data_IF_368386359405
#
_entry.id   IF_368386359405
#
_cell.length_a   1.000
_cell.length_b   1.000
_cell.length_c   1.000
_cell.angle_alpha   90.00
_cell.angle_beta   90.00
_cell.angle_gamma   90.00
#
_symmetry.space_group_name_H-M   'P 1'
#
loop_
_entity.id
_entity.type
_entity.pdbx_description
1 polymer ?
#
# COMPACT_ATOMS: atom_id res chain seq x y z
N UNK A 1 -7.16 -3.90 -3.58
CA UNK A 1 -6.37 -4.95 -3.27
C UNK A 1 -4.50 -3.84 -3.28
N UNK A 2 -4.01 -4.89 -3.35
CA UNK A 2 -2.42 -4.76 -2.88
C UNK A 2 -1.57 -5.26 -2.62
N UNK A 3 0.03 -5.26 -3.03
CA UNK A 3 0.70 -6.03 -2.97
C UNK A 3 2.47 -5.39 -2.44
N UNK A 4 3.10 -6.16 -1.50
CA UNK A 4 4.07 -5.69 -0.88
C UNK A 4 4.93 -6.52 -0.73
N UNK A 5 6.59 -6.08 -0.65
CA UNK A 5 7.84 -7.14 -0.68
C UNK A 5 8.54 -6.57 0.51
N UNK A 6 9.57 -7.08 0.80
CA UNK A 6 10.52 -7.02 1.29
C UNK A 6 11.79 -7.64 0.96
N UNK A 7 13.00 -7.47 1.12
CA UNK A 7 14.07 -7.72 0.71
C UNK A 7 15.02 -7.37 1.81
N UNK A 8 16.02 -8.74 2.77
CA UNK A 8 16.41 -7.84 4.17
C UNK A 8 17.95 -7.51 3.21
N UNK A 9 18.89 -7.07 4.05
CA UNK A 9 19.89 -6.48 3.63
C UNK A 9 21.56 -7.60 3.27
N UNK A 10 20.86 -8.73 3.69
CA UNK A 10 21.97 -9.84 3.31
C UNK A 10 21.66 -10.40 2.08
N UNK A 11 20.59 -9.69 1.17
CA UNK A 11 20.28 -10.07 -0.01
C UNK A 11 19.63 -8.30 -1.18
N UNK A 12 20.50 -7.71 -0.90
CA UNK A 12 20.05 -5.83 -1.46
C UNK A 12 21.99 -5.78 -1.41
N UNK A 13 21.96 -4.84 -2.58
CA UNK A 13 22.66 -4.44 -3.36
C UNK A 13 23.90 -3.88 -2.42
N UNK A 14 23.71 -2.85 -1.48
CA UNK A 14 23.76 -2.13 -0.41
C UNK A 14 24.14 -2.67 0.73
N UNK A 15 23.35 -3.83 1.38
CA UNK A 15 23.46 -4.33 2.43
C UNK A 15 22.10 -3.98 3.09
N UNK A 16 21.32 -2.88 2.38
CA UNK A 16 20.02 -2.26 3.61
C UNK A 16 18.98 -2.92 3.16
N UNK A 17 17.88 -3.13 4.07
CA UNK A 17 16.55 -3.93 3.81
C UNK A 17 15.84 -3.13 3.17
N UNK A 18 15.09 -3.49 2.05
CA UNK A 18 14.24 -2.80 0.81
C UNK A 18 12.56 -3.19 1.39
N UNK A 19 11.83 -2.04 1.63
CA UNK A 19 10.58 -2.82 1.83
C UNK A 19 9.84 -1.88 0.20
N UNK A 20 8.74 -2.37 -0.38
CA UNK A 20 8.21 -1.93 -1.42
C UNK A 20 6.77 -2.25 -1.29
N UNK A 21 5.81 -1.33 -1.76
CA UNK A 21 4.74 -1.70 -1.73
C UNK A 21 3.49 -0.88 -2.62
N UNK A 22 2.90 -1.37 -3.35
CA UNK A 22 1.57 -0.84 -4.05
C UNK A 22 0.23 -0.69 -3.41
N UNK A 23 -0.17 0.23 -3.46
CA UNK A 23 -2.01 0.35 -2.36
C UNK A 23 -2.75 0.63 -3.98
N UNK A 24 -3.72 -0.89 -3.68
CA UNK A 24 -4.79 -0.55 -5.37
C UNK A 24 -5.95 -0.65 -4.32
N UNK A 25 -6.49 0.27 -4.51
CA UNK A 25 -7.87 1.18 -4.07
C UNK A 25 -8.66 1.29 -5.68
N UNK A 26 -9.98 1.87 -5.45
CA UNK A 26 -10.83 2.58 -6.30
C UNK A 26 -10.05 3.96 -6.96
N UNK A 27 -10.51 3.97 -8.23
CA UNK A 27 -9.56 4.65 -9.44
C UNK A 27 -10.36 6.23 -8.83
N UNK A 28 -11.07 6.57 -7.69
CA UNK A 28 -11.74 8.10 -7.48
C UNK A 28 -11.33 8.18 -6.03
N UNK A 29 -10.29 7.14 -5.30
CA UNK A 29 -10.37 7.23 -3.59
C UNK A 29 -8.90 7.93 -4.12
N UNK A 30 -9.08 9.14 -3.55
CA UNK A 30 -7.37 9.59 -3.22
C UNK A 30 -6.96 9.51 -2.24
N UNK A 31 -5.37 8.80 -2.53
CA UNK A 31 -4.38 8.90 -1.24
C UNK A 31 -3.16 9.87 -1.19
N UNK A 32 -2.52 9.88 -0.28
CA UNK A 32 -1.58 10.87 -0.12
C UNK A 32 -0.74 10.11 1.42
N UNK A 33 0.22 11.22 1.17
CA UNK A 33 1.08 10.92 2.17
C UNK A 33 0.96 11.87 3.31
N UNK A 34 0.92 11.39 4.53
CA UNK A 34 1.00 12.10 6.12
C UNK A 34 1.94 12.07 6.43
N UNK A 35 2.11 13.34 7.54
CA UNK A 35 3.56 13.32 9.29
C UNK A 35 2.61 13.07 9.97
N UNK A 36 2.64 12.22 11.00
CA UNK A 36 2.37 12.69 12.42
C UNK A 36 3.16 12.56 13.34
N UNK A 37 3.68 13.74 14.29
CA UNK A 37 4.66 14.15 14.55
C UNK A 37 4.28 13.15 16.34
N UNK A 38 5.59 12.87 16.97
CA UNK A 38 5.68 12.19 18.26
C UNK A 38 4.56 13.06 19.19
N UNK A 39 3.82 12.43 19.90
CA UNK A 39 2.65 13.27 20.91
C UNK A 39 3.89 11.97 22.66
N UNK A 40 3.35 13.06 23.24
CA UNK A 40 3.48 12.45 24.48
C UNK A 40 3.01 13.65 25.52
N UNK A 41 2.20 12.67 26.43
CA UNK A 41 1.15 13.20 27.23
C UNK A 41 0.51 12.16 28.09
N UNK A 42 -0.34 12.79 28.84
CA UNK A 42 -1.73 11.65 29.30
C UNK A 42 -2.54 11.06 28.07
N UNK A 43 -2.36 9.95 27.84
CA UNK A 43 -2.97 8.93 26.38
C UNK A 43 -4.48 9.48 26.69
N UNK A 44 -5.07 9.81 26.22
CA UNK A 44 -6.87 9.97 25.74
C UNK A 44 -7.04 8.84 24.44
N UNK A 45 -8.35 8.26 25.14
CA UNK A 45 -8.75 7.95 23.87
C UNK A 45 -8.47 7.92 22.28
N UNK A 46 -8.26 7.02 21.30
CA UNK A 46 -8.24 7.58 19.79
C UNK A 46 -9.58 7.29 19.22
N UNK A 47 -9.80 7.96 18.26
CA UNK A 47 -11.42 8.16 17.68
C UNK A 47 -10.25 7.33 16.57
N UNK A 48 -10.80 6.01 15.55
CA UNK A 48 -10.08 5.71 14.56
C UNK A 48 -11.36 5.69 13.68
N UNK A 49 -11.19 5.41 12.25
CA UNK A 49 -11.90 5.02 11.30
C UNK A 49 -13.26 4.20 12.11
N UNK A 50 -13.37 3.58 13.02
CA UNK A 50 -14.37 2.67 13.05
C UNK A 50 -14.70 2.47 14.83
N UNK A 51 -13.83 2.60 15.54
CA UNK A 51 -14.41 2.63 17.09
C UNK A 51 -12.95 3.45 17.54
N UNK A 52 -13.28 3.54 18.99
CA UNK A 52 -12.38 4.11 20.25
C UNK A 52 -11.32 3.25 20.72
N UNK A 53 -10.04 3.64 20.90
CA UNK A 53 -9.22 2.67 20.91
C UNK A 53 -8.24 3.54 22.13
N UNK A 54 -7.94 2.78 23.12
CA UNK A 54 -7.47 3.66 24.50
C UNK A 54 -5.33 4.11 23.64
N UNK A 55 -4.87 4.84 24.03
CA UNK A 55 -3.38 5.63 23.54
C UNK A 55 -2.97 5.52 24.58
N UNK A 56 -1.64 5.52 24.11
CA UNK A 56 -0.36 5.78 24.98
C UNK A 56 -0.17 6.44 25.14
N UNK A 57 0.88 6.89 26.61
CA UNK A 57 1.28 8.47 26.80
C UNK A 57 2.22 8.54 25.75
N UNK A 58 3.27 8.07 25.14
CA UNK A 58 3.86 7.91 24.17
C UNK A 58 3.70 7.59 22.88
N UNK A 59 3.95 8.48 21.62
CA UNK A 59 3.62 7.55 20.51
C UNK A 59 5.41 7.98 19.76
N UNK A 60 5.36 6.91 18.68
CA UNK A 60 6.72 7.29 18.04
C UNK A 60 6.06 8.87 16.51
N UNK A 61 6.88 9.20 15.53
CA UNK A 61 6.76 9.92 15.18
C UNK A 61 6.55 9.27 13.52
N UNK A 62 5.38 9.47 12.77
CA UNK A 62 5.07 8.48 11.27
C UNK A 62 5.20 9.35 10.34
N UNK A 63 5.25 8.33 9.10
CA UNK A 63 5.20 8.91 7.55
C UNK A 63 4.00 7.59 7.47
N UNK A 64 2.67 7.89 6.99
CA UNK A 64 1.91 7.22 6.10
C UNK A 64 1.46 7.83 4.94
N UNK A 65 1.14 6.73 3.88
CA UNK A 65 0.40 7.10 2.84
C UNK A 65 -1.21 6.58 3.11
N UNK A 66 -2.12 7.15 3.03
CA UNK A 66 -3.24 7.12 3.28
C UNK A 66 -4.72 7.36 2.44
N UNK A 67 -5.79 6.60 2.32
CA UNK A 67 -6.93 7.36 1.76
C UNK A 67 -7.28 7.99 2.69
N UNK A 68 -7.89 9.14 1.77
CA UNK A 68 -8.15 10.68 2.34
C UNK A 68 -9.26 10.92 3.63
N UNK A 69 -10.27 9.52 3.66
CA UNK A 69 -11.44 9.39 4.39
C UNK A 69 -10.96 8.24 5.62
N UNK A 70 -10.15 8.07 5.67
CA UNK A 70 -9.38 7.04 6.62
C UNK A 70 -8.55 7.95 7.44
N UNK A 71 -8.59 7.63 9.06
CA UNK A 71 -7.73 7.61 10.27
C UNK A 71 -6.64 6.87 9.55
N UNK A 72 -6.72 5.59 9.78
CA UNK A 72 -5.32 4.98 9.39
C UNK A 72 -5.01 5.15 7.69
N UNK A 73 -3.79 4.28 7.62
CA UNK A 73 -2.95 3.58 6.02
C UNK A 73 -2.97 2.46 5.77
N UNK A 74 -2.89 2.64 4.31
CA UNK A 74 -2.32 1.44 3.81
C UNK A 74 -0.61 0.71 3.85
N UNK A 75 0.06 2.04 4.21
CA UNK A 75 1.28 1.89 4.36
C UNK A 75 2.04 2.82 4.78
N UNK A 76 3.50 2.60 5.63
CA UNK A 76 3.76 3.61 6.43
C UNK A 76 5.44 3.24 6.74
N UNK A 77 6.08 3.63 7.28
CA UNK A 77 7.21 4.01 8.11
C UNK A 77 7.41 5.20 9.89
N UNK A 78 7.83 4.51 10.70
CA UNK A 78 8.34 5.30 11.67
C UNK A 78 9.30 6.09 12.18
N UNK A 79 10.11 6.78 12.96
CA UNK A 79 11.06 7.48 13.13
C UNK A 79 12.14 6.10 14.00
N UNK A 80 11.80 5.15 14.65
CA UNK A 80 12.37 4.02 14.58
C UNK A 80 12.77 3.03 13.56
N UNK A 81 12.17 3.72 12.30
CA UNK A 81 12.98 2.66 11.49
C UNK A 81 12.12 1.09 11.34
N UNK A 82 10.41 1.29 11.39
CA UNK A 82 9.60 -0.05 11.45
C UNK A 82 8.46 0.58 10.48
N UNK A 83 8.33 -0.51 9.40
CA UNK A 83 7.47 -0.27 8.05
C UNK A 83 6.62 -1.37 7.96
N UNK A 84 5.36 -0.98 8.00
CA UNK A 84 4.14 -1.75 7.66
C UNK A 84 3.70 -1.48 6.47
N UNK A 85 2.97 -2.81 5.55
CA UNK A 85 1.90 -2.64 4.93
C UNK A 85 0.76 -3.97 4.79
N UNK A 86 0.15 -3.27 4.68
CA UNK A 86 -1.62 -4.33 4.71
C UNK A 86 -2.06 -4.87 3.43
N UNK A 87 -2.93 -5.81 3.36
CA UNK A 87 -3.13 -6.64 2.14
C UNK A 87 -4.35 -7.16 2.77
N UNK A 88 -5.52 -6.62 2.36
CA UNK A 88 -6.88 -7.17 2.55
C UNK A 88 -6.65 -8.92 1.88
N UNK A 89 -7.42 -9.93 2.61
CA UNK A 89 -7.28 -11.26 2.53
C UNK A 89 -9.30 -11.43 2.75
N UNK A 90 -9.56 -12.50 1.99
CA UNK A 90 -10.46 -13.17 2.39
C UNK A 90 -10.65 -14.69 3.01
N UNK A 91 -10.92 -14.40 4.05
CA UNK A 91 -10.84 -15.95 5.19
C UNK A 91 -12.56 -16.50 5.16
N UNK A 92 -12.51 -17.68 5.46
CA UNK A 92 -13.89 -18.38 5.81
C UNK A 92 -14.44 -17.52 7.28
N UNK A 93 -13.32 -17.10 7.88
CA UNK A 93 -14.30 -16.58 9.27
C UNK A 93 -15.09 -15.77 9.01
N UNK A 94 -16.02 -15.25 9.34
CA UNK A 94 -17.36 -14.01 9.78
C UNK A 94 -16.36 -12.76 9.96
N UNK A 95 -16.33 -11.92 8.94
CA UNK A 95 -15.76 -10.73 9.04
C UNK A 95 -16.96 -9.74 9.91
N UNK A 96 -16.03 -9.00 11.11
CA UNK A 96 -16.92 -8.43 12.10
C UNK A 96 -17.09 -7.23 11.08
N UNK A 97 -18.00 -6.39 11.58
CA UNK A 97 -19.02 -5.25 11.14
C UNK A 97 -18.16 -3.84 11.90
N UNK A 98 -17.85 -4.59 13.40
CA UNK A 98 -17.43 -3.09 14.57
C UNK A 98 -15.96 -3.10 14.70
N UNK A 99 -15.34 -4.39 14.42
CA UNK A 99 -13.63 -4.18 14.97
C UNK A 99 -12.92 -3.38 13.90
N UNK A 100 -11.51 -3.15 14.13
CA UNK A 100 -10.81 -1.84 13.79
C UNK A 100 -10.49 -1.84 12.15
N UNK A 101 -10.39 -1.37 11.23
CA UNK A 101 -9.53 -1.46 9.92
C UNK A 101 -8.14 -2.13 10.09
N UNK A 102 -7.36 -2.97 8.92
CA UNK A 102 -6.32 -3.08 8.91
C UNK A 102 -5.45 -2.08 8.71
N UNK A 103 -5.92 -1.15 8.59
CA UNK A 103 -5.16 0.37 8.25
C UNK A 103 -5.32 1.12 9.33
N UNK A 104 -5.85 1.23 9.90
CA UNK A 104 -6.14 1.73 11.50
C UNK A 104 -5.34 0.77 12.52
N UNK A 105 -5.12 -0.49 12.77
CA UNK A 105 -4.57 -1.32 13.47
C UNK A 105 -2.66 -0.87 12.61
N UNK A 106 -2.24 -0.65 11.46
CA UNK A 106 -1.21 -0.85 10.45
C UNK A 106 -0.87 1.02 11.39
N UNK A 107 -1.64 2.06 11.73
CA UNK A 107 -1.23 3.01 11.91
C UNK A 107 -0.52 2.83 13.56
N UNK A 108 -1.85 1.96 14.16
CA UNK A 108 -1.36 2.22 15.57
C UNK A 108 -0.14 1.58 16.24
N UNK A 109 0.16 0.28 15.23
CA UNK A 109 1.30 -0.29 15.63
C UNK A 109 2.41 0.60 15.57
N UNK A 110 2.79 1.39 14.27
CA UNK A 110 3.45 2.04 13.80
C UNK A 110 3.88 3.01 15.01
N UNK A 111 2.67 4.05 15.62
CA UNK A 111 2.53 4.61 16.92
C UNK A 111 3.80 4.35 17.87
N UNK A 112 3.08 2.60 17.95
CA UNK A 112 3.56 2.00 19.44
C UNK A 112 4.86 1.31 19.00
N UNK A 113 5.52 1.03 17.94
CA UNK A 113 6.33 -0.02 18.20
C UNK A 113 8.04 0.45 17.78
N UNK A 114 8.71 0.28 18.59
CA UNK A 114 10.22 0.08 18.23
C UNK A 114 11.05 -0.64 17.54
N UNK A 115 10.67 -1.57 17.06
CA UNK A 115 10.75 -2.79 16.26
C UNK A 115 10.00 -3.91 15.29
N UNK A 116 10.07 -4.53 14.58
CA UNK A 116 9.36 -5.04 14.06
C UNK A 116 8.60 -5.85 14.70
N UNK A 117 9.24 -6.98 15.48
CA UNK A 117 8.81 -8.28 16.47
C UNK A 117 7.84 -7.45 16.92
N UNK A 118 8.14 -6.19 17.79
CA UNK A 118 7.29 -5.52 18.70
C UNK A 118 5.92 -5.10 18.11
N UNK A 119 5.81 -4.91 16.72
CA UNK A 119 5.18 -4.39 16.07
C UNK A 119 3.67 -5.75 15.45
N UNK A 120 4.70 -7.04 15.22
CA UNK A 120 3.65 -7.76 15.22
C UNK A 120 3.25 -8.11 16.64
N UNK A 121 3.53 -8.02 17.78
CA UNK A 121 2.82 -8.61 18.90
C UNK A 121 1.98 -7.24 19.06
N UNK A 122 2.14 -5.85 19.04
CA UNK A 122 1.40 -4.58 18.98
C UNK A 122 -0.19 -5.06 18.03
N UNK A 123 0.29 -5.85 16.70
CA UNK A 123 -0.81 -5.77 15.72
C UNK A 123 -1.63 -7.21 16.14
N UNK A 124 -0.93 -7.78 17.00
CA UNK A 124 -1.65 -9.59 17.78
C UNK A 124 -2.99 -8.71 18.65
N UNK A 125 -1.94 -8.35 19.73
CA UNK A 125 -2.59 -7.48 20.54
C UNK A 125 -4.17 -6.68 20.82
N UNK A 126 -4.02 -5.57 19.69
CA UNK A 126 -4.97 -5.14 19.31
C UNK A 126 -6.27 -5.98 18.27
N UNK A 127 -6.05 -6.79 17.61
CA UNK A 127 -6.71 -7.64 17.11
C UNK A 127 -7.51 -8.30 18.26
N UNK A 128 -6.92 -8.73 19.08
CA UNK A 128 -7.27 -9.46 20.46
C UNK A 128 -8.45 -9.08 21.09
N UNK A 129 -7.55 -7.53 21.33
CA UNK A 129 -8.99 -6.60 22.23
C UNK A 129 -9.83 -6.34 21.42
N UNK A 130 -9.38 -5.79 20.50
CA UNK A 130 -10.43 -4.75 19.68
C UNK A 130 -11.15 -5.52 18.64
N UNK A 131 -10.71 -6.29 18.02
CA UNK A 131 -11.34 -7.44 16.86
C UNK A 131 -10.73 -6.66 15.39
N UNK A 132 -10.57 -7.15 14.35
CA UNK A 132 -10.69 -6.57 13.22
C UNK A 132 -11.82 -6.71 12.17
N UNK A 133 -11.63 -6.10 11.15
CA UNK A 133 -12.92 -6.00 10.04
C UNK A 133 -13.47 -4.60 9.81
N UNK A 134 -15.12 -4.73 10.04
CA UNK A 134 -15.35 -3.18 9.21
C UNK A 134 -15.34 -3.11 7.90
N UNK A 135 -16.05 -1.99 7.45
CA UNK A 135 -16.01 -1.85 6.19
C UNK A 135 -14.95 -1.21 5.57
N UNK A 136 -14.08 -1.42 4.73
CA UNK A 136 -12.40 -0.94 4.36
C UNK A 136 -13.02 -0.10 2.53
N UNK A 137 -14.14 -0.38 2.17
CA UNK A 137 -14.08 -0.13 0.44
C UNK A 137 -14.77 1.33 0.69
N UNK A 138 -14.24 2.41 -0.30
CA UNK A 138 -14.87 3.52 -0.41
C UNK A 138 -15.77 4.31 -1.03
N UNK A 139 -16.19 3.70 -2.02
CA UNK A 139 -17.90 3.43 -2.84
C UNK A 139 -19.08 2.55 -2.63
N UNK A 140 -18.48 1.01 -2.25
CA UNK A 140 -19.03 0.48 -1.86
C UNK A 140 -18.50 -0.49 -0.68
N UNK A 141 -19.45 -1.59 -0.04
CA UNK A 141 -19.04 -2.05 1.16
C UNK A 141 -17.75 -3.17 1.09
N UNK A 142 -17.15 -3.48 1.44
CA UNK A 142 -15.62 -4.30 1.46
C UNK A 142 -15.11 -5.04 2.83
N UNK A 143 -15.98 -6.21 3.20
CA UNK A 143 -15.39 -6.51 3.78
C UNK A 143 -14.45 -7.54 3.92
N UNK A 144 -13.19 -7.48 4.82
CA UNK A 144 -12.13 -8.32 4.79
C UNK A 144 -11.40 -8.25 6.44
N UNK A 145 -10.15 -9.54 6.13
CA UNK A 145 -9.66 -9.40 7.10
C UNK A 145 -8.14 -9.13 6.91
N UNK A 146 -6.94 -9.03 7.44
CA UNK A 146 -5.80 -8.34 6.93
C UNK A 146 -4.71 -9.37 7.12
N UNK A 147 -3.23 -9.48 5.75
CA UNK A 147 -2.06 -10.05 6.29
C UNK A 147 -1.34 -8.20 6.20
N UNK A 148 -0.46 -8.14 7.11
CA UNK A 148 0.86 -7.75 7.10
C UNK A 148 2.29 -7.92 6.80
N UNK A 149 2.90 -7.27 5.97
CA UNK A 149 4.51 -7.35 5.59
C UNK A 149 5.32 -6.34 6.39
N UNK A 150 5.83 -6.70 7.66
CA UNK A 150 6.53 -6.21 8.76
C UNK A 150 8.03 -6.15 8.50
N UNK A 151 8.45 -4.62 8.64
CA UNK A 151 10.18 -4.74 8.54
C UNK A 151 10.90 -3.82 9.51
N UNK A 152 11.69 -4.11 10.09
CA UNK A 152 12.81 -2.99 10.45
C UNK A 152 14.21 -3.39 9.48
N UNK A 153 15.12 -2.61 10.10
CA UNK A 153 16.66 -2.62 9.56
C UNK A 153 17.48 -4.01 9.66
N UNK A 154 16.56 -4.80 10.26
CA UNK A 154 17.60 -6.48 10.59
C UNK A 154 16.64 -7.35 10.20
N UNK A 155 15.14 -7.68 10.38
CA UNK A 155 14.28 -8.66 10.61
C UNK A 155 13.11 -7.80 9.66
N UNK A 156 12.05 -8.65 9.34
CA UNK A 156 10.70 -8.80 8.42
C UNK A 156 10.27 -9.90 8.97
N UNK A 157 8.39 -9.78 9.10
CA UNK A 157 7.94 -10.85 9.20
C UNK A 157 6.39 -10.71 8.88
N UNK A 158 5.97 -11.72 8.18
CA UNK A 158 4.60 -12.08 7.65
C UNK A 158 3.70 -12.39 8.68
N UNK A 159 2.66 -11.34 8.74
CA UNK A 159 1.92 -11.86 9.72
C UNK A 159 0.11 -11.96 8.81
N UNK A 160 -0.29 -13.48 8.97
CA UNK A 160 -1.77 -13.37 8.35
C UNK A 160 -2.74 -13.64 9.42
N UNK A 161 -4.17 -13.07 9.23
CA UNK A 161 -4.63 -13.06 9.93
C UNK A 161 -6.35 -13.67 9.35
N UNK A 162 -7.13 -14.10 10.34
CA UNK A 162 -8.31 -14.54 10.10
C UNK A 162 -9.13 -14.65 11.15
N UNK A 163 -10.24 -13.35 11.78
CA UNK A 163 -10.78 -12.44 12.64
C UNK A 163 -9.60 -12.71 13.99
N UNK A 164 -9.87 -13.18 14.96
CA UNK A 164 -9.34 -13.71 16.14
C UNK A 164 -7.97 -14.55 16.00
N UNK A 165 -7.88 -15.00 15.13
CA UNK A 165 -6.68 -16.29 14.45
C UNK A 165 -5.48 -15.70 13.62
N UNK A 166 -4.80 -15.80 13.96
CA UNK A 166 -3.40 -15.50 13.50
C UNK A 166 -2.18 -16.24 13.52
N UNK A 167 -1.28 -16.34 12.53
CA UNK A 167 0.21 -17.00 12.02
C UNK A 167 1.23 -15.86 11.75
N UNK A 168 2.20 -16.26 12.44
CA UNK A 168 3.31 -15.22 11.86
C UNK A 168 4.56 -16.19 11.37
N UNK A 169 5.50 -15.49 10.58
CA UNK A 169 6.45 -16.35 10.05
C UNK A 169 7.73 -15.10 9.69
N UNK A 170 8.70 -15.09 10.27
CA UNK A 170 10.16 -14.27 10.43
C UNK A 170 10.58 -14.85 8.90
N UNK A 171 10.49 -13.83 8.21
CA UNK A 171 11.53 -13.41 6.59
C UNK A 171 12.88 -13.74 6.34
N UNK A 172 13.17 -14.81 5.84
CA UNK A 172 14.51 -15.32 5.41
C UNK A 172 14.96 -14.71 4.12
N UNK A 173 15.88 -13.81 4.07
CA UNK A 173 16.33 -13.33 2.67
C UNK A 173 15.24 -12.18 2.32
N UNK A 174 14.25 -12.47 1.62
CA UNK A 174 13.02 -11.70 0.88
C UNK A 174 11.73 -12.56 1.10
N UNK A 175 10.63 -11.69 1.08
CA UNK A 175 9.53 -12.31 1.15
C UNK A 175 8.88 -11.19 0.24
N UNK A 176 6.96 -11.72 -0.37
CA UNK A 176 6.05 -10.96 -0.83
C UNK A 176 5.22 -11.26 -0.64
N UNK A 177 4.01 -10.85 -0.56
CA UNK A 177 2.91 -10.92 0.18
C UNK A 177 1.49 -9.98 -1.02
N UNK A 178 0.47 -10.89 -1.36
CA UNK A 178 -0.57 -9.73 -2.12
C UNK A 178 -1.64 -10.21 -1.25
N UNK A 179 -2.87 -10.43 -2.13
CA UNK A 179 -4.59 -10.38 -1.29
C UNK A 179 -4.90 -11.86 -0.90
N UNK A 180 -3.68 -12.83 -0.81
CA UNK A 180 -4.16 -14.06 -0.61
C UNK A 180 -3.04 -14.55 0.78
N UNK A 181 -3.70 -15.87 1.11
CA UNK A 181 -2.60 -16.26 2.55
C UNK A 181 -1.98 -17.07 1.45
N UNK A 182 -0.15 -17.01 2.34
CA UNK A 182 0.56 -17.89 1.67
C UNK A 182 1.22 -18.59 2.67
N UNK A 183 1.25 -18.49 4.33
CA UNK A 183 1.40 -19.21 5.50
C UNK A 183 0.94 -20.58 5.36
N UNK A 184 1.61 -22.08 5.31
CA UNK A 184 1.36 -23.33 5.51
C UNK A 184 1.60 -23.65 6.87
N UNK A 185 2.30 -24.74 6.88
CA UNK A 185 2.97 -25.08 8.17
C UNK A 185 4.10 -24.89 8.85
N UNK A 186 4.62 -24.24 7.90
CA UNK A 186 6.12 -23.13 8.32
C UNK A 186 6.00 -21.92 9.01
N UNK A 187 4.74 -21.53 9.79
CA UNK A 187 4.99 -20.59 10.77
C UNK A 187 5.53 -21.00 11.76
N UNK A 188 6.22 -19.92 12.29
CA UNK A 188 6.96 -19.71 13.59
C UNK A 188 6.49 -19.63 14.85
N UNK A 189 4.90 -18.92 14.69
CA UNK A 189 4.39 -18.70 15.67
C UNK A 189 3.00 -18.53 15.54
N UNK A 190 1.78 -18.63 16.06
CA UNK A 190 0.48 -18.66 15.82
C UNK A 190 -0.49 -18.53 16.83
N UNK A 191 -1.26 -18.17 16.50
CA UNK A 191 -2.83 -18.08 17.55
C UNK A 191 -2.98 -19.45 18.76
N UNK A 192 -2.75 -19.80 19.60
CA UNK A 192 -2.90 -21.00 20.57
C UNK A 192 -3.53 -22.26 20.00
N UNK A 193 -5.38 -21.71 19.19
CA UNK A 193 -6.52 -22.60 19.05
C UNK A 193 -6.57 -22.45 17.59
N UNK A 194 -5.54 -22.02 16.63
CA UNK A 194 -5.95 -21.71 15.42
C UNK A 194 -6.04 -22.86 14.84
N UNK A 195 -5.70 -24.02 14.56
CA UNK A 195 -5.48 -25.42 14.42
C UNK A 195 -7.28 -26.35 14.88
N UNK A 196 -7.50 -25.70 16.28
CA UNK A 196 -8.25 -26.44 16.73
C UNK A 196 -9.70 -25.99 16.83
N UNK A 197 -9.71 -24.41 15.87
CA UNK A 197 -10.74 -23.76 15.47
C UNK A 197 -10.83 -24.37 13.89
N UNK A 198 -9.75 -24.39 12.99
CA UNK A 198 -10.35 -25.06 11.82
C UNK A 198 -10.31 -26.47 11.52
N UNK A 199 -10.30 -27.12 12.76
CA UNK A 199 -10.64 -28.67 13.07
C UNK A 199 -12.10 -28.74 13.17
N UNK A 200 -12.91 -27.76 13.83
CA UNK A 200 -13.92 -27.56 14.66
C UNK A 200 -15.00 -26.95 13.81
N UNK A 201 -14.50 -26.18 12.49
CA UNK A 201 -14.96 -26.17 11.50
C UNK A 201 -15.15 -27.04 9.85
N UNK A 202 -14.20 -28.03 10.48
CA UNK A 202 -14.46 -28.99 9.16
C UNK A 202 -13.78 -28.27 7.87
N UNK A 203 -12.71 -27.21 7.99
CA UNK A 203 -11.86 -26.84 7.60
C UNK A 203 -10.21 -27.66 7.54
N UNK A 204 -9.80 -27.89 8.34
CA UNK A 204 -8.42 -29.03 8.54
C UNK A 204 -8.81 -30.60 9.12
N UNK A 205 -8.15 -31.18 8.49
CA UNK A 205 -8.55 -32.70 9.52
C UNK A 205 -7.51 -33.44 10.40
N UNK A 206 -8.06 -33.31 11.65
CA UNK A 206 -6.97 -34.75 12.42
C UNK A 206 -6.01 -34.88 11.53
N UNK A 207 -4.87 -35.24 12.32
CA UNK A 207 -4.04 -35.93 12.30
C UNK A 207 -3.08 -35.69 10.29
N UNK A 208 -3.48 -34.53 9.94
CA UNK A 208 -2.77 -34.60 8.88
C UNK A 208 -1.80 -33.06 9.07
N UNK A 209 -0.73 -32.66 7.94
CA UNK A 209 -0.13 -31.07 8.22
C UNK A 209 -1.09 -30.22 7.99
N UNK A 210 -0.90 -29.19 9.12
CA UNK A 210 -2.29 -28.50 8.81
C UNK A 210 -1.22 -27.02 7.90
N UNK A 211 -1.97 -26.59 7.16
CA UNK A 211 -1.48 -25.33 6.57
C UNK A 211 -2.64 -24.39 7.07
N UNK A 212 -2.49 -22.96 7.42
CA UNK A 212 -2.94 -21.81 7.46
C UNK A 212 -3.83 -21.17 6.03
N UNK A 213 -2.98 -21.04 5.41
CA UNK A 213 -3.69 -20.72 3.94
C UNK A 213 -4.95 -21.72 3.71
N UNK A 214 -4.18 -22.85 3.67
CA UNK A 214 -5.23 -23.96 2.93
C UNK A 214 -6.59 -24.22 4.00
N UNK A 215 -6.56 -24.05 5.05
CA UNK A 215 -7.76 -24.23 5.93
C UNK A 215 -8.59 -23.17 6.05
N UNK A 216 -7.77 -21.67 6.12
CA UNK A 216 -8.44 -20.44 5.96
C UNK A 216 -8.91 -19.62 4.84
N UNK A 217 -8.10 -19.86 3.77
CA UNK A 217 -8.32 -18.78 2.78
C UNK A 217 -9.56 -19.31 1.85
N UNK A 218 -10.55 -18.51 1.55
CA UNK A 218 -11.39 -18.37 0.30
C UNK A 218 -11.36 -18.67 -0.82
N UNK A 219 -10.51 -19.55 -1.59
CA UNK A 219 -9.85 -19.74 -2.69
C UNK A 219 -10.58 -19.92 -3.89
N UNK A 220 -12.24 -19.31 -3.60
CA UNK A 220 -12.69 -18.90 -5.15
C UNK A 220 -12.39 -17.43 -5.02
N UNK A 221 -12.07 -16.53 -4.34
CA UNK A 221 -11.92 -15.02 -4.09
C UNK A 221 -10.36 -15.08 -4.55
N UNK A 222 -9.84 -15.67 -4.19
CA UNK A 222 -7.88 -15.74 -4.76
C UNK A 222 -8.35 -15.64 -6.05
N UNK A 223 -8.77 -16.76 -6.55
CA UNK A 223 -8.55 -17.12 -8.26
C UNK A 223 -9.19 -16.05 -8.80
N UNK A 224 -10.22 -15.27 -8.29
CA UNK A 224 -11.10 -14.46 -9.32
C UNK A 224 -10.25 -12.64 -8.79
N UNK A 225 -9.35 -12.39 -7.96
CA UNK A 225 -8.79 -11.16 -7.48
C UNK A 225 -7.71 -11.27 -8.44
N UNK A 226 -7.12 -12.17 -9.27
CA UNK A 226 -5.72 -12.25 -9.44
C UNK A 226 -4.23 -12.15 -8.49
N UNK A 227 -4.54 -12.44 -7.74
CA UNK A 227 -3.79 -12.21 -6.18
C UNK A 227 -2.28 -13.23 -6.15
N UNK A 228 -2.94 -14.94 -6.78
CA UNK A 228 -1.68 -15.62 -6.58
C UNK A 228 -1.13 -15.54 -7.70
N UNK A 229 -1.52 -14.84 -9.00
CA UNK A 229 -0.08 -14.29 -10.49
C UNK A 229 0.39 -13.10 -9.83
N UNK A 230 -0.11 -12.24 -9.44
CA UNK A 230 0.69 -11.06 -8.86
C UNK A 230 1.76 -11.62 -7.85
N UNK A 231 1.42 -12.64 -6.76
CA UNK A 231 2.21 -13.00 -5.95
C UNK A 231 3.31 -13.71 -6.35
N UNK A 232 3.13 -14.31 -7.12
CA UNK A 232 4.22 -15.41 -7.55
C UNK A 232 4.83 -14.70 -8.56
N UNK A 233 4.62 -13.89 -9.82
CA UNK A 233 4.96 -12.59 -10.70
C UNK A 233 6.22 -11.93 -9.81
N UNK A 234 6.01 -11.37 -8.52
CA UNK A 234 6.29 -10.86 -7.41
C UNK A 234 7.52 -11.38 -6.52
N UNK A 235 7.48 -12.61 -6.68
CA UNK A 235 8.55 -13.56 -6.14
C UNK A 235 9.49 -13.83 -7.30
N UNK A 236 8.78 -14.10 -8.64
CA UNK A 236 10.13 -14.50 -9.41
C UNK A 236 10.66 -13.42 -9.83
N UNK A 237 10.50 -11.85 -9.60
CA UNK A 237 11.11 -10.72 -10.34
C UNK A 237 12.21 -10.22 -8.80
N UNK A 238 11.73 -10.87 -7.82
CA UNK A 238 12.45 -10.57 -6.42
C UNK A 238 13.99 -11.84 -7.00
N UNK A 239 13.88 -13.01 -7.07
CA UNK A 239 14.67 -13.61 -7.68
C UNK A 239 15.70 -13.87 -8.81
N UNK A 240 15.35 -12.74 -9.70
CA UNK A 240 16.07 -12.22 -10.59
C UNK A 240 17.30 -11.79 -10.62
N UNK A 241 17.77 -11.17 -9.76
CA UNK A 241 18.65 -10.60 -8.79
C UNK A 241 19.10 -9.91 -7.69
N UNK A 242 19.94 -9.15 -7.45
CA UNK A 242 20.08 -8.41 -6.55
C UNK A 242 19.20 -7.22 -6.40
N UNK A 243 18.16 -6.95 -5.46
CA UNK A 243 17.26 -5.40 -5.33
C UNK A 243 17.60 -4.22 -4.88
N UNK A 244 17.90 -3.01 -5.50
CA UNK A 244 18.06 -1.76 -5.46
C UNK A 244 16.87 -1.06 -5.28
N UNK A 245 16.85 0.36 -5.00
CA UNK A 245 16.00 1.07 -5.09
C UNK A 245 15.30 1.35 -6.30
N UNK A 246 16.16 1.22 -7.48
CA UNK A 246 16.12 1.36 -9.00
C UNK A 246 15.27 0.12 -9.39
N UNK A 247 15.78 -1.16 -9.00
CA UNK A 247 15.21 -2.01 -9.19
C UNK A 247 13.65 -2.43 -8.29
N UNK A 248 13.52 -1.79 -7.20
CA UNK A 248 12.24 -1.76 -6.41
C UNK A 248 11.13 -0.98 -7.16
N UNK A 249 11.24 0.25 -7.96
CA UNK A 249 10.46 0.73 -8.85
C UNK A 249 9.74 0.00 -10.35
N UNK A 250 10.96 -0.67 -10.38
CA UNK A 250 10.40 -1.31 -11.74
C UNK A 250 10.13 -2.78 -11.28
N UNK A 251 10.26 -3.08 -10.24
CA UNK A 251 9.09 -4.54 -9.59
C UNK A 251 7.64 -3.34 -9.54
N UNK A 252 7.54 -2.44 -8.62
CA UNK A 252 6.23 -2.03 -8.57
C UNK A 252 5.58 -1.38 -9.93
N UNK A 253 6.18 -1.49 -11.30
CA UNK A 253 5.64 -0.91 -12.36
C UNK A 253 5.90 -2.24 -12.64
N UNK A 254 5.61 -3.51 -12.90
CA UNK A 254 5.98 -4.36 -13.71
C UNK A 254 4.24 -5.03 -13.97
N UNK A 255 4.44 -5.45 -15.37
CA UNK A 255 3.24 -5.35 -16.18
C UNK A 255 3.42 -7.05 -16.91
N UNK A 256 3.29 -7.75 -16.43
CA UNK A 256 3.65 -9.22 -16.87
C UNK A 256 2.59 -9.69 -17.80
N UNK A 257 1.52 -9.41 -18.22
CA UNK A 257 0.46 -9.49 -18.80
C UNK A 257 0.22 -7.81 -19.98
N UNK A 258 1.39 -7.37 -20.25
CA UNK A 258 1.44 -6.61 -21.21
C UNK A 258 0.13 -5.64 -21.52
N UNK A 259 -0.90 -6.09 -21.31
CA UNK A 259 -2.35 -5.53 -21.97
C UNK A 259 -2.79 -4.19 -20.28
N UNK A 260 -2.41 -2.92 -20.50
CA UNK A 260 -2.61 -2.06 -19.17
C UNK A 260 -3.73 -1.79 -19.15
N UNK A 261 -4.75 -2.24 -19.56
CA UNK A 261 -6.19 -1.83 -19.16
C UNK A 261 -7.15 -2.63 -18.55
N UNK A 262 -7.61 -2.65 -17.39
CA UNK A 262 -8.01 -3.39 -16.72
C UNK A 262 -7.87 -4.84 -16.36
N UNK A 263 -6.86 -4.79 -16.01
CA UNK A 263 -6.17 -6.01 -15.64
C UNK A 263 -5.76 -6.44 -14.16
N UNK A 264 -6.60 -7.29 -13.52
CA UNK A 264 -6.63 -7.12 -12.30
C UNK A 264 -5.08 -8.30 -11.26
N UNK A 265 -4.58 -8.50 -12.97
CA UNK A 265 -3.09 -9.24 -12.38
C UNK A 265 -1.60 -8.77 -12.80
N UNK A 266 -1.58 -7.96 -12.84
CA UNK A 266 -0.62 -6.82 -12.66
C UNK A 266 -0.13 -6.50 -11.34
N UNK A 267 1.32 -6.18 -11.10
CA UNK A 267 1.63 -5.51 -10.03
C UNK A 267 1.49 -4.27 -9.64
N UNK A 268 1.52 -3.42 -11.09
CA UNK A 268 0.81 -2.04 -11.27
C UNK A 268 -0.19 -2.37 -12.04
N UNK A 269 -1.40 -2.20 -11.29
CA UNK A 269 -2.67 -2.28 -11.72
C UNK A 269 -3.38 -1.38 -12.05
N UNK A 270 -3.91 -1.45 -13.44
CA UNK A 270 -4.88 -0.28 -14.25
C UNK A 270 -6.34 -0.92 -13.98
N UNK A 271 -7.18 0.33 -13.41
CA UNK A 271 -8.29 0.36 -13.71
C UNK A 271 -9.01 0.34 -15.20
N UNK A 272 -9.81 -0.50 -15.84
CA UNK A 272 -10.68 -0.31 -16.93
C UNK A 272 -11.61 -0.70 -17.16
N UNK A 273 -12.33 -1.89 -18.21
CA UNK A 273 -13.61 -1.76 -18.36
C UNK A 273 -14.47 -3.11 -17.44
N UNK A 274 -13.61 -3.86 -16.69
CA UNK A 274 -13.89 -4.78 -15.53
C UNK A 274 -15.10 -4.58 -14.41
N UNK A 275 -15.77 -5.39 -13.99
CA UNK A 275 -16.69 -5.46 -13.50
C UNK A 275 -16.33 -4.93 -11.58
N UNK A 276 -14.97 -5.26 -11.85
CA UNK A 276 -14.33 -5.10 -10.41
C UNK A 276 -12.93 -4.68 -10.95
N UNK A 277 -13.35 -3.21 -10.86
CA UNK A 277 -12.02 -2.53 -11.18
C UNK A 277 -11.60 -1.74 -9.67
N UNK A 278 -10.23 -1.87 -9.44
CA UNK A 278 -8.98 -1.35 -8.99
C UNK A 278 -7.84 -0.70 -9.75
N UNK A 279 -7.43 0.22 -8.78
CA UNK A 279 -5.65 1.05 -9.59
C UNK A 279 -4.58 0.42 -8.68
N UNK A 280 -3.45 0.66 -8.97
CA UNK A 280 -2.63 1.62 -7.90
C UNK A 280 -3.22 2.67 -7.57
N UNK A 281 -3.11 3.33 -6.26
CA UNK A 281 -3.58 4.50 -5.86
C UNK A 281 -2.24 5.40 -5.57
N UNK A 282 -1.27 4.74 -5.13
CA UNK A 282 0.03 5.59 -4.29
C UNK A 282 0.78 3.99 -4.18
N UNK A 283 1.98 4.53 -4.54
CA UNK A 283 3.51 3.18 -4.35
C UNK A 283 4.38 3.87 -3.77
N UNK A 284 5.14 3.33 -2.79
CA UNK A 284 5.98 3.12 -1.93
C UNK A 284 7.13 2.56 -1.88
N UNK A 285 8.62 2.66 -1.86
CA UNK A 285 9.52 2.16 -1.62
C UNK A 285 10.67 2.92 -0.25
N UNK A 286 10.29 2.07 0.76
CA UNK A 286 11.80 2.24 1.93
C UNK A 286 12.75 1.75 2.14
N UNK A 287 13.97 2.64 1.95
CA UNK A 287 15.66 1.61 2.42
C UNK A 287 15.43 2.19 3.83
N UNK A 288 15.46 0.80 4.59
CA UNK A 288 15.70 1.16 6.00
C UNK A 288 17.32 1.04 6.17
N UNK A 289 18.10 2.28 6.37
CA UNK A 289 19.19 2.93 7.12
C UNK A 289 19.28 3.28 8.60
N UNK A 290 20.15 3.73 8.76
CA UNK A 290 20.02 4.67 10.25
C UNK A 290 19.19 5.70 10.55
N UNK A 291 18.61 6.09 9.43
CA UNK A 291 17.16 6.84 8.94
C UNK A 291 16.53 6.34 7.80
N UNK A 292 15.52 5.96 7.61
CA UNK A 292 15.03 5.66 6.84
C UNK A 292 14.35 6.66 5.82
N UNK A 293 14.77 6.20 4.46
CA UNK A 293 14.59 6.62 3.02
C UNK A 293 13.60 6.58 2.46
N UNK A 294 12.82 7.76 1.86
CA UNK A 294 11.36 6.67 1.71
C UNK A 294 11.14 7.03 0.47
N UNK A 295 10.90 6.98 -0.71
CA UNK A 295 10.42 6.95 -2.01
C UNK A 295 8.98 6.43 -2.48
N UNK A 296 8.09 7.84 -3.04
CA UNK A 296 6.61 7.91 -2.82
C UNK A 296 6.33 8.03 -4.03
N UNK A 297 5.30 7.84 -4.60
CA UNK A 297 4.61 8.08 -6.12
C UNK A 297 3.85 9.62 -5.64
N UNK A 298 3.14 9.39 -4.45
CA UNK A 298 1.71 10.15 -3.89
C UNK A 298 0.79 10.62 -5.11
N UNK A 299 0.44 9.86 -6.18
CA UNK A 299 -0.13 9.37 -6.95
C UNK A 299 -0.60 8.40 -7.76
N UNK A 300 -1.37 7.64 -8.75
CA UNK A 300 -1.88 6.32 -9.47
C UNK A 300 -1.08 6.01 -10.61
N UNK A 301 -0.86 4.95 -10.34
CA UNK A 301 -0.29 3.89 -11.41
C UNK A 301 0.99 4.52 -11.99
N UNK A 302 1.83 3.59 -10.97
CA UNK A 302 3.47 3.99 -10.53
C UNK A 302 4.13 4.07 -12.15
N UNK A 303 3.98 3.65 -13.18
CA UNK A 303 4.59 2.94 -14.37
C UNK A 303 4.23 4.46 -15.14
N UNK A 304 3.53 5.34 -15.05
CA UNK A 304 3.48 6.45 -15.38
C UNK A 304 3.50 7.64 -14.12
N UNK A 305 4.27 7.21 -13.30
CA UNK A 305 4.44 8.46 -12.23
C UNK A 305 5.54 8.44 -11.93
N UNK A 306 6.22 9.28 -10.57
CA UNK A 306 7.45 9.52 -10.18
C UNK A 306 7.57 9.33 -9.38
N UNK A 307 8.54 8.43 -8.36
CA UNK A 307 8.98 8.48 -6.98
C UNK A 307 9.73 9.15 -6.63
N UNK A 308 9.33 10.20 -5.79
CA UNK A 308 9.79 11.06 -5.39
C UNK A 308 10.18 10.86 -3.83
N UNK A 309 11.84 11.62 -3.36
CA UNK A 309 12.60 11.24 -2.23
C UNK A 309 11.30 11.99 -0.53
N UNK A 310 11.22 11.29 0.36
CA UNK A 310 11.04 12.39 1.64
C UNK A 310 11.86 11.50 2.83
N UNK A 311 12.11 12.20 3.66
CA UNK A 311 12.62 11.96 4.92
C UNK A 311 11.59 12.63 6.11
N UNK A 312 12.11 12.54 7.23
CA UNK A 312 11.87 12.72 8.42
C UNK A 312 12.63 12.67 9.65
N UNK A 313 12.70 13.62 10.29
CA UNK A 313 13.62 13.09 12.02
C UNK A 313 12.62 12.98 12.99
N UNK A 314 13.16 12.69 13.99
CA UNK A 314 11.84 12.46 15.27
C UNK A 314 11.23 13.72 15.18
N UNK A 315 10.96 14.79 14.57
CA UNK A 315 10.28 16.16 15.01
C UNK A 315 9.34 16.22 13.84
N UNK A 316 10.30 15.97 12.63
CA UNK A 316 9.84 17.30 11.36
C UNK A 316 9.81 16.45 10.40
N UNK A 317 9.08 16.70 8.95
CA UNK A 317 9.10 15.97 7.70
C UNK A 317 9.35 16.68 6.94
N UNK A 318 10.25 15.83 5.89
CA UNK A 318 10.34 17.09 4.77
C UNK A 318 9.21 17.20 3.18
N UNK A 319 7.60 16.43 3.96
CA UNK A 319 7.07 16.68 3.12
C UNK A 319 6.54 18.02 2.51
N UNK A 320 6.27 18.20 1.22
CA UNK A 320 6.41 19.60 0.93
C UNK A 320 4.42 19.89 0.75
N UNK A 321 3.34 20.04 1.82
CA UNK A 321 1.70 19.95 2.23
C UNK A 321 2.38 20.27 3.64
N UNK A 322 1.47 21.32 3.67
CA UNK A 322 1.21 22.25 5.12
C UNK A 322 0.08 21.28 5.28
N UNK A 323 -1.02 21.43 4.37
CA UNK A 323 -2.42 20.55 4.78
C UNK A 323 -2.67 19.26 4.08
N UNK A 324 -3.54 18.53 4.43
CA UNK A 324 -4.02 17.58 3.71
C UNK A 324 -4.53 17.59 2.59
N UNK A 325 -5.53 18.80 2.27
CA UNK A 325 -5.70 19.00 1.26
C UNK A 325 -4.97 19.25 0.30
N UNK A 326 -3.44 19.37 0.33
CA UNK A 326 -2.47 20.00 -0.84
C UNK A 326 -2.11 18.59 -1.21
N UNK A 327 -2.02 17.51 -0.54
CA UNK A 327 -1.89 16.15 -0.95
C UNK A 327 -2.89 15.37 -1.71
N UNK A 328 -3.87 15.57 -1.58
CA UNK A 328 -5.17 15.58 -2.30
C UNK A 328 -5.28 15.97 -4.07
N UNK A 329 -4.83 17.56 -3.59
CA UNK A 329 -5.04 18.09 -4.62
C UNK A 329 -3.81 18.45 -5.70
N UNK A 330 -2.28 17.67 -5.06
CA UNK A 330 -1.17 17.10 -5.77
C UNK A 330 -1.35 15.74 -6.47
N UNK A 331 -1.96 14.97 -5.46
CA UNK A 331 -2.67 13.47 -6.25
C UNK A 331 -3.76 14.03 -7.55
N UNK A 332 -4.79 14.69 -6.99
CA UNK A 332 -6.03 14.95 -8.15
C UNK A 332 -5.00 15.32 -9.86
N UNK A 333 -3.85 16.15 -9.65
CA UNK A 333 -3.16 16.49 -11.14
C UNK A 333 -2.64 15.35 -11.57
N UNK A 334 -1.76 14.70 -10.93
CA UNK A 334 -1.01 13.80 -11.52
C UNK A 334 -2.48 12.79 -12.46
N UNK A 335 -3.86 12.71 -11.56
CA UNK A 335 -5.06 11.26 -11.68
C UNK A 335 -5.45 12.25 -13.10
N UNK A 336 -5.79 13.60 -13.25
CA UNK A 336 -5.88 14.05 -14.70
C UNK A 336 -5.25 13.47 -15.77
N UNK A 337 -3.92 13.71 -15.64
CA UNK A 337 -2.54 12.91 -16.28
C UNK A 337 -3.19 11.19 -16.64
N UNK A 338 -3.31 10.65 -15.78
CA UNK A 338 -3.31 9.35 -16.01
C UNK A 338 -4.33 9.02 -16.34
N UNK A 339 -5.47 9.63 -16.00
CA UNK A 339 -6.80 9.00 -17.46
C UNK A 339 -6.53 9.35 -18.29
N UNK A 340 -6.77 10.35 -18.95
CA UNK A 340 -5.87 10.59 -20.15
C UNK A 340 -4.92 9.67 -20.68
N UNK A 341 -3.99 9.60 -20.12
CA UNK A 341 -2.37 8.20 -20.80
C UNK A 341 -3.21 7.22 -20.91
N UNK A 342 -4.02 6.50 -19.80
CA UNK A 342 -4.75 5.06 -20.31
C UNK A 342 -5.76 5.15 -21.50
N UNK A 343 -5.82 6.48 -22.10
CA UNK A 343 -6.77 6.46 -23.35
C UNK A 343 -5.65 6.49 -24.14
N UNK A 344 -4.77 7.00 -24.23
CA UNK A 344 -3.32 7.15 -25.50
C UNK A 344 -2.45 6.60 -24.60
N UNK A 345 -2.18 5.23 -24.49
CA UNK A 345 -1.42 4.65 -23.46
C UNK A 345 0.25 4.70 -24.45
N UNK A 346 0.03 4.54 -25.94
CA UNK A 346 1.85 5.17 -26.93
C UNK A 346 2.40 6.27 -26.68
N UNK A 347 1.56 7.15 -26.80
CA UNK A 347 1.76 9.03 -26.57
C UNK A 347 2.26 8.97 -24.72
N UNK A 348 1.47 8.67 -24.16
CA UNK A 348 2.05 8.50 -23.01
C UNK A 348 3.23 7.90 -22.04
N UNK A 349 3.54 6.83 -22.87
CA UNK A 349 4.55 5.95 -22.42
C UNK A 349 6.04 6.88 -22.98
N UNK A 350 5.70 7.57 -24.41
CA UNK A 350 7.10 8.21 -24.65
C UNK A 350 6.76 9.76 -23.93
N UNK A 351 6.25 10.62 -23.57
CA UNK A 351 6.32 11.56 -22.90
C UNK A 351 6.34 11.42 -21.79
N UNK A 352 6.16 10.30 -20.52
CA UNK A 352 6.95 9.49 -19.79
C UNK A 352 8.39 9.09 -19.65
N UNK A 353 8.94 8.84 -21.07
CA UNK A 353 10.16 8.67 -21.06
C UNK A 353 10.89 10.09 -21.10
N UNK A 354 10.29 10.93 -21.80
CA UNK A 354 11.46 12.02 -22.12
C UNK A 354 11.19 12.82 -20.93
N UNK A 355 10.31 13.25 -20.08
CA UNK A 355 10.08 14.15 -18.83
C UNK A 355 10.21 13.66 -17.75
N UNK A 356 10.33 11.88 -17.21
CA UNK A 356 9.80 11.48 -16.36
C UNK A 356 11.37 10.34 -15.72
N UNK A 357 11.44 9.58 -16.55
CA UNK A 357 12.17 8.64 -16.14
C UNK A 357 13.99 9.70 -15.87
N UNK A 358 14.69 10.39 -16.71
CA UNK A 358 15.90 11.16 -16.37
C UNK A 358 15.65 12.10 -14.82
N UNK A 359 14.48 12.55 -14.87
CA UNK A 359 14.18 13.55 -13.57
C UNK A 359 14.14 12.50 -12.37
N UNK A 360 13.34 11.17 -12.63
CA UNK A 360 13.68 10.51 -11.18
C UNK A 360 15.08 9.85 -11.35
N UNK A 361 15.70 9.43 -12.19
CA UNK A 361 17.41 9.38 -12.11
C UNK A 361 18.19 10.30 -11.02
N UNK A 362 17.79 12.07 -12.24
CA UNK A 362 18.60 12.74 -11.55
C UNK A 362 18.17 12.85 -9.71
N UNK A 363 17.01 12.87 -9.48
CA UNK A 363 16.55 12.60 -8.03
C UNK A 363 17.33 11.40 -7.69
N UNK A 364 17.32 10.26 -7.60
CA UNK A 364 18.35 9.38 -7.46
C UNK A 364 19.66 9.45 -6.79
N UNK A 365 20.41 10.40 -8.07
CA UNK A 365 21.86 10.92 -7.91
C UNK A 365 21.89 12.38 -7.05
N UNK A 366 20.50 12.62 -6.67
CA UNK A 366 21.01 13.96 -5.88
C UNK A 366 20.38 13.49 -4.08
N UNK A 367 19.69 12.53 -4.07
CA UNK A 367 19.47 11.84 -2.72
C UNK A 367 20.66 11.89 -1.85
N UNK A 368 20.67 12.55 -0.67
CA UNK A 368 21.94 12.09 0.00
C UNK A 368 22.95 13.21 0.24
N UNK A 369 22.99 13.92 -1.56
CA UNK A 369 23.90 15.35 -1.41
C UNK A 369 23.23 16.76 -1.56
N UNK A 370 21.96 17.05 -1.34
CA UNK A 370 21.31 18.03 -1.02
C UNK A 370 20.25 17.78 0.07
N UNK A 371 20.05 19.07 0.91
CA UNK A 371 19.18 18.89 1.87
C UNK A 371 17.83 18.20 1.74
N UNK A 372 17.33 17.36 2.56
CA UNK A 372 16.05 16.03 2.71
C UNK A 372 15.06 17.67 2.01
N UNK A 373 14.46 18.73 2.88
CA UNK A 373 13.13 19.17 2.34
C UNK A 373 13.56 19.90 1.15
N UNK A 374 14.59 20.71 0.83
CA UNK A 374 14.71 21.04 -0.24
C UNK A 374 14.17 20.28 -1.51
N UNK A 375 15.06 18.89 -1.50
CA UNK A 375 15.39 18.29 -2.48
C UNK A 375 13.55 17.05 -2.51
N UNK A 376 12.96 17.62 -1.64
CA UNK A 376 11.66 16.86 -1.48
C UNK A 376 10.81 18.15 -2.09
N UNK A 377 10.58 19.14 -1.55
CA UNK A 377 10.29 20.52 -2.33
C UNK A 377 10.11 20.47 -3.87
N UNK A 378 11.23 20.56 -4.07
CA UNK A 378 11.88 20.70 -5.33
C UNK A 378 11.52 19.35 -6.11
N UNK A 379 11.44 18.13 -5.95
CA UNK A 379 10.75 17.11 -6.42
C UNK A 379 9.08 17.00 -6.74
N UNK A 380 8.37 16.96 -5.73
CA UNK A 380 7.16 17.47 -5.91
C UNK A 380 6.86 18.80 -7.19
N UNK A 381 7.05 20.03 -6.58
CA UNK A 381 6.69 20.63 -7.67
C UNK A 381 7.40 20.96 -8.87
N UNK A 382 8.27 20.30 -9.00
CA UNK A 382 8.99 19.89 -10.96
C UNK A 382 7.85 18.98 -10.96
N UNK A 383 7.64 17.89 -10.65
CA UNK A 383 6.50 16.82 -11.11
C UNK A 383 5.12 16.87 -11.56
N UNK A 384 4.68 18.05 -10.40
CA UNK A 384 3.46 18.52 -10.61
C UNK A 384 3.79 19.38 -12.28
N UNK A 385 4.71 20.49 -12.09
CA UNK A 385 4.48 20.75 -12.94
C UNK A 385 4.95 19.97 -14.65
N UNK A 386 5.58 18.89 -14.32
CA UNK A 386 5.47 17.76 -15.25
C UNK A 386 3.81 17.13 -15.78
N UNK A 387 3.23 16.94 -14.78
CA UNK A 387 2.20 16.61 -15.13
C UNK A 387 1.06 17.01 -15.74
N UNK A 388 1.34 18.63 -15.40
CA UNK A 388 0.80 19.45 -16.41
C UNK A 388 0.76 19.66 -17.30
N UNK A 389 1.95 19.53 -17.69
CA UNK A 389 2.74 19.65 -19.25
C UNK A 389 2.20 18.47 -20.00
N UNK A 390 2.34 17.35 -19.30
CA UNK A 390 2.22 16.00 -19.88
C UNK A 390 0.30 15.98 -20.30
N UNK A 391 -0.30 16.56 -19.43
CA UNK A 391 -1.57 16.62 -19.56
C UNK A 391 -1.97 17.68 -20.78
N UNK A 392 -1.32 18.80 -20.65
CA UNK A 392 -2.24 19.68 -22.31
C UNK A 392 -1.15 19.27 -23.21
N UNK A 393 -0.37 18.36 -23.81
CA UNK A 393 0.38 17.67 -24.75
C UNK A 393 -1.06 16.31 -24.93
N UNK A 394 -1.44 15.78 -23.87
CA UNK A 394 -1.97 14.30 -24.65
C UNK A 394 -3.51 15.15 -24.61
N UNK A 395 -4.09 16.00 -24.31
CA UNK A 395 -4.96 16.82 -24.51
C UNK A 395 -5.31 17.05 -26.00
N UNK A 396 -4.19 16.95 -26.71
CA UNK A 396 -4.50 17.44 -28.22
C UNK A 396 -4.06 16.12 -29.03
N UNK A 397 -3.54 14.43 -28.60
CA UNK A 397 -3.90 13.88 -28.94
C UNK A 397 -5.17 13.06 -29.37
N UNK A 398 -5.25 12.15 -29.86
CA UNK A 398 -6.58 11.04 -30.06
C UNK A 398 -6.01 9.58 -29.68
N UNK A 399 -7.73 9.39 -29.31
CA UNK A 399 -7.47 8.23 -28.40
C UNK A 399 -7.39 7.26 -28.74
N UNK A 400 -6.54 6.67 -28.28
CA UNK A 400 -6.77 5.09 -28.48
C UNK A 400 -7.53 3.82 -28.09
N UNK A 401 -7.74 4.07 -27.02
CA UNK A 401 -8.40 2.95 -26.21
C UNK A 401 -9.89 2.72 -26.90
N UNK A 402 -10.18 1.46 -27.14
CA UNK A 402 -11.35 1.19 -27.79
C UNK A 402 -12.79 1.76 -26.70
N UNK A 403 -13.83 1.13 -26.91
CA UNK A 403 -15.03 1.99 -27.06
C UNK A 403 -15.71 1.84 -25.32
N UNK A 404 -15.50 0.47 -24.91
CA UNK A 404 -15.52 0.22 -23.18
C UNK A 404 -15.12 1.08 -22.25
N UNK A 405 -13.41 0.82 -23.01
CA UNK A 405 -12.75 1.38 -21.75
C UNK A 405 -13.08 3.59 -21.92
N UNK A 406 -13.33 4.13 -22.82
CA UNK A 406 -13.68 4.86 -22.78
C UNK A 406 -14.88 5.82 -22.63
N UNK A 407 -16.08 4.75 -22.40
CA UNK A 407 -16.60 4.81 -21.74
C UNK A 407 -16.90 4.97 -20.08
N UNK A 408 -16.25 3.69 -19.91
CA UNK A 408 -15.49 3.64 -18.04
C UNK A 408 -15.01 4.69 -17.55
N UNK A 409 -14.10 5.32 -18.58
CA UNK A 409 -13.39 7.02 -17.84
C UNK A 409 -14.44 7.91 -18.05
N UNK A 410 -15.23 7.90 -18.94
CA UNK A 410 -15.99 8.82 -18.46
C UNK A 410 -17.22 8.77 -17.63
N UNK A 411 -17.72 8.10 -17.19
CA UNK A 411 -18.55 7.54 -15.71
C UNK A 411 -17.57 7.53 -14.70
N UNK A 412 -15.98 7.55 -14.69
CA UNK A 412 -15.61 7.59 -13.67
C UNK A 412 -14.95 9.22 -13.22
N UNK A 413 -14.51 9.83 -14.73
CA UNK A 413 -15.12 10.98 -14.43
C UNK A 413 -15.93 12.11 -13.97
N UNK A 414 -17.21 11.71 -14.97
CA UNK A 414 -18.32 12.18 -13.65
C UNK A 414 -18.49 11.66 -12.37
N UNK A 415 -18.02 10.49 -11.89
CA UNK A 415 -18.26 10.67 -10.17
C UNK A 415 -17.24 11.04 -9.51
N UNK A 416 -15.68 11.54 -10.12
CA UNK A 416 -14.70 12.04 -9.42
C UNK A 416 -14.87 13.38 -9.29
N UNK A 417 -16.00 14.35 -10.09
CA UNK A 417 -16.07 14.88 -10.08
C UNK A 417 -17.92 15.48 -9.07
N UNK A 418 -18.30 14.40 -8.67
CA UNK A 418 -19.16 14.47 -8.01
C UNK A 418 -18.55 14.18 -6.24
N UNK A 419 -17.54 13.68 -6.25
CA UNK A 419 -17.05 13.29 -5.36
C UNK A 419 -15.85 15.14 -4.55
N UNK A 420 -15.44 15.41 -5.83
CA UNK A 420 -14.79 16.50 -5.63
C UNK A 420 -15.69 17.55 -4.89
N UNK A 421 -16.99 17.65 -5.36
CA UNK A 421 -18.14 18.48 -5.11
C UNK A 421 -18.35 18.07 -2.72
N UNK A 422 -18.08 17.74 -3.15
CA UNK A 422 -18.49 16.77 -1.41
C UNK A 422 -17.14 16.55 -1.04
N UNK A 423 -16.08 17.21 -1.15
CA UNK A 423 -14.35 16.94 -0.44
C UNK A 423 -14.33 15.83 0.01
N UNK A 424 -14.58 14.83 -0.85
CA UNK A 424 -13.97 13.61 -0.71
C UNK A 424 -14.85 12.79 0.33
N UNK A 425 -15.67 13.38 1.08
CA UNK A 425 -16.08 12.84 2.15
C UNK A 425 -17.02 11.30 2.09
N UNK A 426 -16.62 10.44 2.52
CA UNK A 426 -17.31 9.41 2.51
C UNK A 426 -18.50 9.40 3.20
N UNK A 427 -20.02 9.71 2.66
CA UNK A 427 -21.37 9.09 2.92
C UNK A 427 -21.48 7.50 3.50
N UNK A 428 -20.98 7.52 5.08
CA UNK A 428 -21.55 6.42 5.85
C UNK A 428 -22.80 6.41 5.11
N UNK A 429 -23.48 5.49 4.78
CA UNK A 429 -24.70 5.24 5.03
C UNK A 429 -25.43 4.58 6.33
N UNK A 430 -25.98 5.52 6.99
CA UNK A 430 -26.51 5.24 8.01
C UNK A 430 -27.80 4.51 8.28
#
# INVERSE_FOLDING_TARGET
MCDSFVVLGSSTADGRTIFGKNSDREPNEPQSIHFFPRLTGNGTDLFTTTQRVSQVSETNAILISKPSWMWGGEMGVNDKGVVIGNEAVFTKETVRRDGLLGMDILRIALERSESAEHAVKTIVELIEDYGQGANGGFTKYLYYHNSFLIADRENAWVLETSDSYWVSKKVKGSAAISNCLTLGDDFDDGHPQVIRNAENHGWHKPGKAFSFAESYEKKLIRKFSGAGTRLRRMQELLEEGEVSIERSFEILRDHENSKHLGSMRNICMHAGASLVSSQTTSSMVVVLGEKPEIWITNSSVPCLSVFKPVWFDSYESSLPFDEPEDGINYWGSWEKFIRLAILRDSKAKELWREYCLQFEQDLLLTAGKMKADDLSEQAFDKSRNIARKMTSLLEEEEVEAGFFNRKYWNRQNKKLQELKSRNFKKEIPT
#
